data_IF_509256079880
#
_entry.id   IF_509256079880
#
_cell.length_a   1.000
_cell.length_b   1.000
_cell.length_c   1.000
_cell.angle_alpha   90.00
_cell.angle_beta   90.00
_cell.angle_gamma   90.00
#
_symmetry.space_group_name_H-M   'P 1'
#
loop_
_entity.id
_entity.type
_entity.pdbx_description
1 polymer ?
#
# COMPACT_ATOMS: atom_id res chain seq x y z
N UNK A 1 44.06 4.52 -23.81
CA UNK A 1 42.42 3.74 -24.43
C UNK A 1 41.60 3.81 -24.06
N UNK A 2 40.72 4.31 -24.15
CA UNK A 2 39.68 4.97 -23.06
C UNK A 2 38.24 4.10 -23.30
N UNK A 3 37.91 4.39 -21.75
CA UNK A 3 36.56 3.82 -21.56
C UNK A 3 35.27 4.18 -22.22
N UNK A 4 34.81 3.82 -23.19
CA UNK A 4 34.07 4.25 -24.16
C UNK A 4 32.60 3.39 -24.61
N UNK A 5 32.44 2.49 -23.35
CA UNK A 5 30.99 1.78 -23.91
C UNK A 5 31.08 1.04 -21.59
N UNK A 6 29.58 0.95 -21.65
CA UNK A 6 29.13 0.44 -20.50
C UNK A 6 28.24 -0.57 -21.19
N UNK A 7 28.21 -1.79 -20.38
CA UNK A 7 27.54 -3.26 -20.48
C UNK A 7 26.34 -2.85 -19.82
N UNK A 8 25.12 -2.76 -19.88
CA UNK A 8 23.97 -2.81 -19.18
C UNK A 8 22.99 -4.21 -19.29
N UNK A 9 23.02 -5.32 -18.25
CA UNK A 9 22.12 -6.40 -17.92
C UNK A 9 20.93 -6.14 -18.23
N UNK A 10 19.89 -5.74 -19.02
CA UNK A 10 18.58 -5.60 -19.07
C UNK A 10 17.30 -6.67 -18.44
N UNK A 11 16.75 -6.58 -17.76
CA UNK A 11 15.64 -7.64 -16.93
C UNK A 11 15.46 -9.14 -17.72
N UNK A 12 15.31 -8.70 -19.06
CA UNK A 12 15.31 -9.66 -19.77
C UNK A 12 16.37 -10.82 -20.01
N UNK A 13 17.19 -10.54 -19.00
CA UNK A 13 18.61 -11.39 -19.06
C UNK A 13 19.90 -10.62 -20.54
N UNK A 14 19.69 -9.78 -21.29
CA UNK A 14 20.30 -9.39 -22.55
C UNK A 14 21.18 -8.68 -21.93
N UNK A 15 22.59 -8.51 -22.64
CA UNK A 15 23.52 -7.35 -22.81
C UNK A 15 23.22 -6.19 -23.71
N UNK A 16 22.58 -5.32 -23.14
CA UNK A 16 22.81 -3.78 -23.86
C UNK A 16 24.02 -3.66 -24.18
N UNK A 17 24.91 -2.71 -24.91
CA UNK A 17 26.06 -2.07 -24.83
C UNK A 17 25.78 -0.69 -25.18
N UNK A 18 26.01 0.48 -24.52
CA UNK A 18 25.70 1.63 -24.58
C UNK A 18 26.86 2.56 -24.94
N UNK A 19 26.92 3.15 -25.24
CA UNK A 19 27.89 4.27 -25.69
C UNK A 19 27.99 5.31 -24.57
N UNK A 20 29.21 6.12 -23.91
CA UNK A 20 29.40 6.74 -22.94
C UNK A 20 28.65 8.05 -23.52
N UNK A 21 28.65 8.59 -25.02
CA UNK A 21 28.48 9.48 -24.90
C UNK A 21 26.85 9.70 -24.47
N UNK A 22 26.11 9.08 -24.64
CA UNK A 22 24.87 9.23 -24.51
C UNK A 22 23.91 9.68 -23.72
N UNK A 23 23.93 10.89 -23.24
CA UNK A 23 23.46 11.76 -21.96
C UNK A 23 22.24 10.82 -21.81
N UNK A 24 22.51 10.41 -20.08
CA UNK A 24 21.73 9.59 -19.19
C UNK A 24 21.08 10.11 -18.80
N UNK A 25 19.72 10.64 -19.14
CA UNK A 25 18.71 11.32 -18.15
C UNK A 25 19.12 10.48 -16.68
N UNK A 26 19.49 11.47 -15.36
CA UNK A 26 20.17 10.99 -14.50
C UNK A 26 19.13 10.53 -13.53
N UNK A 27 18.27 9.36 -14.24
CA UNK A 27 17.22 8.61 -13.37
C UNK A 27 17.66 6.99 -13.76
N UNK A 28 18.87 7.05 -13.78
CA UNK A 28 19.24 5.18 -13.88
C UNK A 28 19.08 4.98 -12.26
N UNK A 29 17.74 4.46 -11.69
CA UNK A 29 18.07 3.85 -10.18
C UNK A 29 18.11 2.80 -10.30
N UNK A 30 19.87 2.58 -10.38
CA UNK A 30 20.40 1.45 -9.98
C UNK A 30 20.00 1.25 -8.76
N UNK A 31 19.48 -0.09 -8.86
CA UNK A 31 18.82 -0.66 -7.49
C UNK A 31 19.64 -1.61 -7.08
N UNK A 32 21.20 -1.32 -7.06
CA UNK A 32 22.43 -2.04 -6.81
C UNK A 32 23.27 -1.92 -5.65
N UNK A 33 22.89 -1.07 -4.98
CA UNK A 33 23.81 -0.35 -3.67
C UNK A 33 23.15 -1.00 -2.35
N UNK A 34 23.41 -1.34 -1.75
CA UNK A 34 23.56 -1.42 -0.09
C UNK A 34 22.81 -2.13 0.46
N UNK A 35 22.67 -3.35 0.38
CA UNK A 35 22.46 -4.23 1.80
C UNK A 35 20.44 -4.86 1.94
N UNK A 36 20.03 -3.37 1.59
CA UNK A 36 18.62 -3.83 2.12
C UNK A 36 17.69 -4.46 0.79
N UNK A 37 17.88 -5.59 0.00
CA UNK A 37 16.55 -5.66 -0.85
C UNK A 37 15.05 -5.44 -0.55
N UNK A 38 14.84 -4.39 -0.48
CA UNK A 38 13.05 -4.11 0.12
C UNK A 38 12.26 -3.57 -1.45
N UNK A 39 11.06 -4.45 -1.90
CA UNK A 39 10.02 -3.64 -2.59
C UNK A 39 8.95 -2.62 -1.83
N UNK A 40 9.11 -1.58 -1.95
CA UNK A 40 8.09 -0.49 -1.07
C UNK A 40 6.73 -0.93 -2.03
N UNK A 41 5.38 -1.40 -1.19
CA UNK A 41 3.96 -1.17 -1.53
C UNK A 41 3.83 0.38 -1.41
N UNK A 42 3.24 1.06 -2.19
CA UNK A 42 2.78 2.28 -2.31
C UNK A 42 1.49 2.11 -3.63
N UNK A 43 0.07 2.30 -3.24
CA UNK A 43 -1.22 2.10 -3.77
C UNK A 43 -2.25 2.52 -2.93
N UNK A 44 -3.14 2.78 -3.84
CA UNK A 44 -4.05 3.85 -3.27
C UNK A 44 -5.71 2.83 -3.17
N UNK A 45 -6.68 2.58 -2.42
CA UNK A 45 -8.04 2.82 -2.70
C UNK A 45 -8.66 4.01 -2.71
N UNK A 46 -9.55 4.46 -3.92
CA UNK A 46 -10.26 5.04 -3.86
C UNK A 46 -11.55 5.48 -3.05
N UNK A 47 -12.06 5.90 -2.13
CA UNK A 47 -13.43 5.74 -1.70
C UNK A 47 -14.26 7.14 -2.04
N UNK A 48 -15.57 6.25 -1.66
CA UNK A 48 -16.63 7.44 -2.33
C UNK A 48 -16.87 8.70 -0.77
N UNK A 49 -16.29 10.19 -0.95
CA UNK A 49 -16.42 10.56 -0.27
C UNK A 49 -17.94 10.89 0.72
N UNK A 50 -19.24 10.61 -0.09
CA UNK A 50 -20.26 10.68 0.29
C UNK A 50 -20.95 9.60 1.34
N UNK A 51 -19.69 8.44 1.52
CA UNK A 51 -20.24 7.64 2.50
C UNK A 51 -19.32 7.67 3.73
N UNK A 52 -18.36 9.02 3.74
CA UNK A 52 -17.38 9.12 5.39
C UNK A 52 -18.33 9.57 5.88
N UNK A 53 -18.87 9.24 7.38
CA UNK A 53 -19.95 9.50 8.12
C UNK A 53 -18.95 9.34 10.06
N UNK A 54 -19.44 10.12 10.68
CA UNK A 54 -18.84 9.44 12.18
C UNK A 54 -19.68 7.94 12.76
N UNK A 55 -19.37 7.42 13.45
CA UNK A 55 -19.62 6.26 13.80
C UNK A 55 -20.43 6.81 14.75
N UNK A 56 -21.77 5.98 14.92
CA UNK A 56 -22.75 5.54 16.00
C UNK A 56 -22.44 4.59 16.50
N UNK A 57 -22.62 4.59 18.05
CA UNK A 57 -22.30 3.48 18.85
C UNK A 57 -23.07 2.31 17.94
N UNK A 58 -24.63 1.91 17.77
CA UNK A 58 -24.64 0.74 16.99
C UNK A 58 -24.16 0.41 15.88
N UNK A 59 -23.33 1.37 15.20
CA UNK A 59 -22.67 1.15 13.90
C UNK A 59 -21.35 0.56 14.51
N UNK A 60 -20.42 0.90 15.83
CA UNK A 60 -19.49 0.65 16.17
C UNK A 60 -19.62 -1.19 16.62
N UNK A 61 -21.60 -1.62 16.68
CA UNK A 61 -21.19 -2.96 17.45
C UNK A 61 -21.28 -3.82 16.18
N UNK A 62 -21.77 -3.30 15.16
CA UNK A 62 -22.18 -4.17 14.11
C UNK A 62 -20.82 -5.12 13.32
N UNK A 63 -19.67 -3.23 13.57
CA UNK A 63 -18.88 -3.95 13.33
C UNK A 63 -17.39 -4.85 13.85
N UNK A 64 -18.25 -4.49 15.56
CA UNK A 64 -17.62 -5.23 16.69
C UNK A 64 -17.52 -6.88 16.38
N UNK A 65 -18.87 -7.43 15.53
CA UNK A 65 -19.48 -8.76 15.33
C UNK A 65 -18.49 -9.64 14.67
N UNK A 66 -17.58 -8.64 13.72
CA UNK A 66 -16.63 -9.82 12.65
C UNK A 66 -15.23 -9.79 13.97
N UNK A 67 -14.83 -10.66 14.08
CA UNK A 67 -13.79 -11.57 14.73
C UNK A 67 -12.42 -11.00 14.93
N UNK A 68 -12.43 -10.99 13.59
CA UNK A 68 -11.06 -10.03 12.89
C UNK A 68 -11.39 -8.43 13.93
N UNK A 69 -12.23 -7.81 14.30
CA UNK A 69 -12.18 -6.19 14.46
C UNK A 69 -12.47 -5.93 16.22
N UNK A 70 -12.68 -6.74 16.79
CA UNK A 70 -12.88 -6.92 18.35
C UNK A 70 -11.65 -6.18 18.98
N UNK A 71 -10.61 -6.70 18.53
CA UNK A 71 -9.31 -6.03 19.22
C UNK A 71 -8.70 -4.40 19.06
N UNK A 72 -9.26 -4.29 17.59
CA UNK A 72 -9.21 -2.92 17.31
C UNK A 72 -9.97 -1.55 18.42
N UNK A 73 -11.43 -1.99 18.62
CA UNK A 73 -12.38 -1.72 19.46
C UNK A 73 -11.96 -1.54 21.05
N UNK A 74 -11.13 -2.07 21.81
CA UNK A 74 -10.80 -2.13 23.52
C UNK A 74 -10.06 -0.73 23.39
N UNK A 75 -9.64 0.31 22.21
CA UNK A 75 -8.31 1.35 22.39
C UNK A 75 -9.12 2.37 22.86
N UNK A 76 -10.61 2.80 22.02
CA UNK A 76 -10.75 4.34 22.26
C UNK A 76 -12.11 4.89 22.56
N UNK A 77 -12.75 5.46 23.21
CA UNK A 77 -13.62 6.43 24.15
C UNK A 77 -14.13 7.88 22.72
N UNK A 78 -13.32 8.00 21.50
CA UNK A 78 -13.43 8.80 21.09
C UNK A 78 -14.85 8.12 20.15
N UNK A 79 -15.13 9.54 19.14
CA UNK A 79 -15.58 9.66 18.14
C UNK A 79 -15.04 9.40 16.54
N UNK A 80 -14.83 8.42 16.41
CA UNK A 80 -13.64 7.94 15.17
C UNK A 80 -14.78 7.60 13.72
N UNK A 81 -14.81 8.37 12.86
CA UNK A 81 -15.04 7.83 11.60
C UNK A 81 -15.32 6.69 11.03
N UNK A 82 -16.12 6.23 10.35
CA UNK A 82 -16.02 4.99 9.93
C UNK A 82 -14.60 4.98 8.44
N UNK A 83 -13.63 5.80 8.32
CA UNK A 83 -12.71 5.64 7.19
C UNK A 83 -11.98 5.82 8.17
N UNK A 84 -11.52 6.45 9.54
CA UNK A 84 -10.60 6.11 10.74
C UNK A 84 -10.49 4.80 10.73
N UNK A 85 -11.30 4.54 11.24
CA UNK A 85 -11.83 3.06 11.95
C UNK A 85 -10.94 2.04 10.59
N UNK A 86 -11.39 2.11 9.10
CA UNK A 86 -10.69 1.14 8.54
C UNK A 86 -9.25 1.39 8.39
N UNK A 87 -9.23 3.11 8.23
CA UNK A 87 -7.36 3.33 8.35
C UNK A 87 -6.51 2.07 9.63
N UNK A 88 -7.44 2.60 10.12
CA UNK A 88 -6.37 1.70 12.09
C UNK A 88 -6.60 0.33 11.90
N UNK A 89 -7.64 -0.18 11.08
CA UNK A 89 -7.92 -1.88 11.15
C UNK A 89 -6.72 -2.25 9.90
N UNK A 90 -6.52 -1.42 8.66
CA UNK A 90 -5.80 -1.79 7.78
C UNK A 90 -4.24 -1.47 7.83
N UNK A 91 -4.01 -0.68 9.05
CA UNK A 91 -2.76 -0.51 9.62
C UNK A 91 -2.42 -2.05 10.22
N UNK A 92 -3.25 -2.10 11.46
CA UNK A 92 -2.84 -3.13 12.13
C UNK A 92 -3.09 -5.01 11.31
N UNK A 93 -3.81 -4.79 10.49
CA UNK A 93 -3.77 -6.02 9.72
C UNK A 93 -2.11 -5.98 8.72
N UNK A 94 -2.25 -5.40 8.23
CA UNK A 94 -0.75 -5.32 7.30
C UNK A 94 0.39 -5.35 8.28
N UNK A 95 0.69 -4.44 9.71
CA UNK A 95 1.63 -4.93 10.70
C UNK A 95 1.35 -6.51 11.06
N UNK A 96 0.28 -7.21 11.22
CA UNK A 96 0.17 -8.47 11.71
C UNK A 96 0.57 -9.35 10.63
N UNK A 97 0.67 -9.01 9.13
CA UNK A 97 1.03 -9.60 7.78
C UNK A 97 2.68 -9.69 7.83
N UNK A 98 2.94 -11.54 7.62
CA UNK A 98 4.15 -11.94 8.14
C UNK A 98 5.57 -11.37 6.69
N UNK A 99 4.97 -11.33 5.61
CA UNK A 99 5.26 -10.78 4.78
C UNK A 99 5.94 -9.63 5.07
N UNK A 100 4.74 -8.38 5.46
CA UNK A 100 5.49 -6.85 5.93
C UNK A 100 6.27 -7.08 6.97
N UNK A 101 7.28 -5.83 6.28
CA UNK A 101 8.08 -4.99 7.56
C UNK A 101 7.77 -4.32 8.51
N UNK A 102 7.98 -4.33 10.00
CA UNK A 102 7.55 -3.59 10.64
C UNK A 102 8.18 -2.95 11.74
N UNK A 103 9.73 -2.93 11.14
CA UNK A 103 10.93 -2.46 11.23
C UNK A 103 11.03 -1.18 10.27
N UNK A 104 10.29 -1.12 9.51
CA UNK A 104 10.00 0.36 8.46
C UNK A 104 8.70 1.16 9.40
N UNK A 105 8.61 2.41 8.29
CA UNK A 105 7.28 2.98 7.89
C UNK A 105 6.52 1.89 7.50
N UNK A 106 5.15 2.24 8.10
CA UNK A 106 3.62 1.34 8.01
C UNK A 106 2.71 2.69 8.09
N UNK A 107 2.46 2.75 7.20
CA UNK A 107 1.14 4.02 6.98
C UNK A 107 0.48 3.86 6.03
N UNK A 108 -0.92 4.38 6.99
CA UNK A 108 -2.56 4.70 5.80
C UNK A 108 -2.57 5.83 6.04
N UNK A 109 -2.74 6.31 4.94
CA UNK A 109 -3.26 7.83 5.20
C UNK A 109 -3.92 8.24 4.23
N UNK A 110 -5.19 9.65 4.31
CA UNK A 110 -5.82 9.85 3.39
C UNK A 110 -4.99 11.51 2.61
N UNK A 111 -5.33 11.10 1.34
CA UNK A 111 -4.55 12.29 0.33
C UNK A 111 -5.91 13.26 0.32
N UNK A 112 -5.28 14.49 -0.63
CA UNK A 112 -6.31 15.04 -0.98
C UNK A 112 -7.33 14.64 -1.59
N UNK A 113 -8.32 15.04 -1.37
CA UNK A 113 -10.04 14.53 -2.03
C UNK A 113 -9.74 15.01 -3.89
N UNK A 114 -10.32 13.57 -4.15
CA UNK A 114 -10.02 14.27 -6.06
C UNK A 114 -11.49 14.27 -6.80
N UNK A 115 -11.14 14.48 -7.74
CA UNK A 115 -12.51 13.93 -8.69
C UNK A 115 -13.15 12.31 -8.61
N UNK A 116 -12.58 11.49 -8.92
CA UNK A 116 -12.48 10.21 -8.34
C UNK A 116 -12.40 9.76 -6.78
N UNK A 117 -13.07 10.49 -5.87
CA UNK A 117 -13.38 10.54 -4.49
C UNK A 117 -12.11 10.63 -3.65
N UNK A 118 -12.35 10.18 -2.53
CA UNK A 118 -11.07 10.33 -1.54
C UNK A 118 -10.21 9.17 -1.12
N UNK A 119 -8.84 9.05 -1.84
CA UNK A 119 -7.35 8.36 -2.01
C UNK A 119 -7.32 8.05 -0.68
N UNK A 120 -7.12 6.26 -0.31
CA UNK A 120 -6.75 5.97 0.82
C UNK A 120 -5.56 5.66 0.72
N UNK A 121 -4.11 5.87 0.96
CA UNK A 121 -2.80 5.50 0.45
C UNK A 121 -2.21 4.66 1.76
N UNK A 122 -1.65 3.37 0.92
CA UNK A 122 -1.62 2.42 2.10
C UNK A 122 0.32 2.09 1.30
N UNK A 123 0.98 2.91 2.83
CA UNK A 123 2.75 2.99 2.29
C UNK A 123 3.00 1.98 3.08
N UNK A 124 3.89 0.84 2.70
CA UNK A 124 4.31 -0.52 3.90
C UNK A 124 5.48 -1.06 2.38
N UNK A 125 6.42 -1.79 3.31
CA UNK A 125 7.96 -2.37 3.11
C UNK A 125 7.48 -3.79 3.01
N UNK A 126 7.79 -4.67 1.95
CA UNK A 126 7.57 -5.66 1.89
C UNK A 126 9.06 -6.64 2.16
N UNK A 127 8.82 -7.34 2.91
CA UNK A 127 10.38 -8.68 3.25
C UNK A 127 10.77 -9.31 1.95
N UNK A 128 9.60 -9.87 1.26
CA UNK A 128 10.29 -9.99 -0.11
C UNK A 128 10.44 -9.09 -1.25
N UNK A 129 11.46 -9.75 -2.42
CA UNK A 129 12.00 -8.95 -3.10
C UNK A 129 12.00 -9.60 -4.85
N UNK A 130 11.24 -10.88 -4.47
CA UNK A 130 10.87 -11.85 -5.61
C UNK A 130 10.12 -11.16 -6.59
N UNK A 131 9.20 -10.94 -8.08
CA UNK A 131 8.62 -10.74 -8.35
C UNK A 131 7.16 -11.28 -8.12
N UNK A 132 7.16 -12.53 -8.73
CA UNK A 132 5.81 -12.88 -8.26
C UNK A 132 5.38 -12.88 -6.78
N UNK A 133 6.25 -13.35 -6.19
CA UNK A 133 5.96 -13.56 -4.69
C UNK A 133 5.66 -11.67 -4.16
N UNK A 134 6.03 -11.28 -4.71
CA UNK A 134 5.35 -9.46 -4.71
C UNK A 134 4.21 -9.17 -4.68
N UNK A 135 4.26 -9.80 -6.16
CA UNK A 135 2.91 -9.15 -7.04
C UNK A 135 1.34 -9.94 -6.18
N UNK A 136 1.66 -11.44 -5.40
CA UNK A 136 1.19 -12.11 -5.28
C UNK A 136 0.19 -11.54 -3.51
N UNK A 137 1.75 -10.92 -2.99
CA UNK A 137 1.19 -10.39 -1.63
C UNK A 137 0.49 -9.25 -1.39
N UNK A 138 0.92 -8.45 -2.96
CA UNK A 138 0.10 -7.17 -3.32
C UNK A 138 -1.54 -7.24 -3.34
N UNK A 139 -1.75 -8.47 -4.15
CA UNK A 139 -3.33 -8.77 -5.08
C UNK A 139 -3.87 -9.30 -3.70
N UNK A 140 -3.40 -10.27 -2.40
CA UNK A 140 -4.02 -10.48 -1.49
C UNK A 140 -4.16 -9.69 -0.09
N UNK A 141 -3.18 -8.87 -0.02
CA UNK A 141 -3.75 -7.49 0.74
C UNK A 141 -4.65 -6.32 0.22
N UNK A 142 -4.62 -6.51 -0.92
CA UNK A 142 -5.93 -5.64 -1.65
C UNK A 142 -6.94 -6.36 -2.06
N UNK A 143 -7.11 -7.40 -2.38
CA UNK A 143 -8.32 -7.95 -2.34
C UNK A 143 -8.94 -8.17 -1.20
N UNK A 144 -8.17 -8.51 0.00
CA UNK A 144 -8.72 -8.89 1.18
C UNK A 144 -9.54 -7.39 1.90
N UNK A 145 -8.60 -6.05 1.26
CA UNK A 145 -9.02 -4.58 1.94
C UNK A 145 -10.19 -4.05 1.41
N UNK A 146 -10.40 -4.47 -0.39
CA UNK A 146 -10.87 -4.30 -1.06
C UNK A 146 -12.51 -4.86 -0.54
N UNK A 147 -12.67 -6.13 -0.16
CA UNK A 147 -13.35 -7.09 0.44
C UNK A 147 -14.32 -6.70 1.49
N UNK A 148 -13.46 -5.87 2.72
CA UNK A 148 -13.69 -5.82 3.59
C UNK A 148 -14.38 -4.32 4.06
N UNK A 149 -13.58 -3.44 3.01
CA UNK A 149 -14.29 -2.05 2.89
C UNK A 149 -15.99 -2.43 3.47
N UNK A 150 -16.70 -2.66 2.38
CA UNK A 150 -18.26 -2.35 2.79
C UNK A 150 -18.60 -2.78 4.20
N UNK A 151 -17.92 -3.89 5.22
CA UNK A 151 -18.06 -4.07 6.27
C UNK A 151 -17.95 -2.04 7.70
N UNK A 152 -17.21 -1.44 6.83
CA UNK A 152 -17.16 0.06 7.63
C UNK A 152 -18.23 1.00 7.12
N UNK A 153 -18.96 0.21 6.21
CA UNK A 153 -19.94 1.26 5.59
C UNK A 153 -19.60 2.57 4.39
N UNK A 154 -18.58 1.94 3.73
CA UNK A 154 -17.56 2.28 2.92
C UNK A 154 -17.77 1.89 1.33
N UNK A 155 -17.94 2.66 0.48
CA UNK A 155 -17.94 2.06 -0.92
C UNK A 155 -16.58 2.84 -1.35
N UNK A 156 -16.61 1.49 -2.57
CA UNK A 156 -14.88 2.11 -3.57
C UNK A 156 -15.83 3.07 -4.62
N UNK A 157 -14.93 4.10 -4.97
CA UNK A 157 -15.37 4.96 -5.87
C UNK A 157 -15.11 3.99 -7.32
N UNK A 158 -16.13 4.10 -8.32
CA UNK A 158 -16.64 3.30 -9.28
C UNK A 158 -16.31 4.38 -10.35
N UNK A 159 -15.20 4.29 -11.61
CA UNK A 159 -15.57 5.43 -12.67
C UNK A 159 -17.03 4.78 -13.08
N UNK A 160 -18.27 5.56 -13.97
CA UNK A 160 -19.12 5.39 -14.28
C UNK A 160 -18.89 5.97 -15.19
#
# INVERSE_FOLDING_TARGET
MGLTTVKVLNFDNTITTIPTYTRFPARLKLALYGGAWRRRIQRTINVDIATVRILTPEGKQAIVNHDALASLMAADSAAKTNIELFQEYAKARLAQHPAIRTDMTLMVRQLPSTTYGLPVEFYAFASQTEWVAYEQLQSEIFSHLMGIISLFDLKIHQLS
#
